data_IF_863698438183
#
_entry.id   IF_863698438183
#
_cell.length_a   1.000
_cell.length_b   1.000
_cell.length_c   1.000
_cell.angle_alpha   90.00
_cell.angle_beta   90.00
_cell.angle_gamma   90.00
#
_symmetry.space_group_name_H-M   'P 1'
#
loop_
_entity.id
_entity.type
_entity.pdbx_description
1 polymer ?
#
# COMPACT_ATOMS: atom_id res chain seq x y z
N UNK A 1 -4.81 0.02 -13.02
CA UNK A 1 -4.50 0.58 -11.93
C UNK A 1 -6.59 1.18 -11.71
N UNK A 2 -7.03 0.70 -10.56
CA UNK A 2 -8.64 1.72 -10.40
C UNK A 2 -8.06 2.82 -9.77
N UNK A 3 -9.05 4.01 -9.63
CA UNK A 3 -8.58 5.05 -9.00
C UNK A 3 -9.54 5.39 -7.16
N UNK A 4 -8.54 5.64 -6.51
CA UNK A 4 -9.25 5.15 -4.84
C UNK A 4 -10.26 5.78 -4.68
N UNK A 5 -11.49 5.31 -4.46
CA UNK A 5 -12.45 5.88 -3.97
C UNK A 5 -12.80 5.99 -2.60
N UNK A 6 -13.65 6.71 -2.44
CA UNK A 6 -14.54 6.43 -0.83
C UNK A 6 -15.28 4.83 -0.22
N UNK A 7 -14.84 4.34 0.25
CA UNK A 7 -15.46 2.98 0.33
C UNK A 7 -14.29 1.92 -0.65
N UNK A 8 -13.65 2.32 -1.19
CA UNK A 8 -13.06 1.23 -2.00
C UNK A 8 -11.99 0.28 -1.41
N UNK A 9 -11.53 0.80 -0.39
CA UNK A 9 -10.57 -0.28 0.85
C UNK A 9 -11.43 -0.99 1.85
N UNK A 10 -10.79 -1.95 2.26
CA UNK A 10 -11.56 -2.54 3.27
C UNK A 10 -11.43 -1.45 4.35
N UNK A 11 -12.89 -1.95 5.44
CA UNK A 11 -12.49 -0.68 6.92
C UNK A 11 -11.13 -0.53 7.49
N UNK A 12 -10.20 -1.81 7.76
CA UNK A 12 -9.33 -1.76 8.48
C UNK A 12 -8.04 -2.92 7.60
N UNK A 13 -7.18 -2.63 7.31
CA UNK A 13 -5.94 -2.94 6.95
C UNK A 13 -4.99 -2.94 7.78
N UNK A 14 -3.53 -3.58 7.16
CA UNK A 14 -2.73 -3.84 8.13
C UNK A 14 -1.57 -3.53 7.28
N UNK A 15 0.10 -2.65 7.45
CA UNK A 15 0.40 -2.56 6.81
C UNK A 15 2.15 -2.66 7.47
N UNK A 16 2.96 -2.89 7.01
CA UNK A 16 4.82 -3.19 7.50
C UNK A 16 5.36 -1.54 7.54
N UNK A 17 5.88 -1.01 8.89
CA UNK A 17 6.59 -0.39 8.60
C UNK A 17 7.82 -0.55 9.37
N UNK A 18 8.86 0.36 9.32
CA UNK A 18 10.23 0.02 9.88
C UNK A 18 10.33 -0.07 11.61
N UNK A 19 11.18 0.23 12.10
CA UNK A 19 11.16 0.42 13.77
C UNK A 19 10.95 1.90 14.03
N UNK A 20 10.94 2.96 13.19
CA UNK A 20 10.86 4.47 13.31
C UNK A 20 9.69 4.70 13.47
N UNK A 21 8.40 3.29 12.90
CA UNK A 21 7.09 3.35 12.26
C UNK A 21 6.71 4.59 11.03
N UNK A 22 8.07 3.90 10.24
CA UNK A 22 8.61 4.91 8.77
C UNK A 22 7.91 3.97 7.39
N UNK A 23 6.79 4.38 6.69
CA UNK A 23 6.28 3.93 5.15
C UNK A 23 7.60 2.85 4.98
N UNK A 24 7.01 1.98 4.08
CA UNK A 24 8.12 1.03 3.76
C UNK A 24 7.25 0.72 2.17
N UNK A 25 7.68 1.85 1.39
CA UNK A 25 7.19 1.67 -0.20
C UNK A 25 8.12 0.97 -0.73
N UNK A 26 7.76 0.26 -1.82
CA UNK A 26 8.34 -0.18 -2.80
C UNK A 26 8.11 -0.07 -4.39
N UNK A 27 8.97 -0.09 -5.59
CA UNK A 27 8.33 -0.23 -6.46
C UNK A 27 7.44 -1.52 -7.18
N UNK A 28 6.13 -0.72 -8.10
CA UNK A 28 5.01 -2.14 -8.65
C UNK A 28 5.67 -2.96 -8.94
N UNK A 29 7.16 -3.03 -9.73
CA UNK A 29 8.14 -4.41 -10.30
C UNK A 29 8.03 -4.79 -9.05
N UNK A 30 7.88 -5.13 -7.88
CA UNK A 30 8.44 -6.14 -6.72
C UNK A 30 7.36 -6.70 -6.56
N UNK A 31 6.35 -6.52 -6.93
CA UNK A 31 5.18 -7.06 -6.41
C UNK A 31 4.35 -7.96 -7.11
N UNK A 32 4.99 -9.53 -7.53
CA UNK A 32 5.12 -10.49 -7.71
C UNK A 32 3.53 -10.91 -8.27
N UNK A 33 2.85 -10.70 -7.39
CA UNK A 33 0.82 -11.03 -7.36
C UNK A 33 0.35 -10.18 -8.11
N UNK A 34 1.05 -9.07 -8.61
CA UNK A 34 0.10 -7.71 -9.63
C UNK A 34 0.53 -9.00 -11.38
N UNK A 35 1.52 -9.41 -11.15
CA UNK A 35 1.65 -9.67 -12.94
C UNK A 35 2.43 -9.20 -13.52
N UNK A 36 2.34 -9.14 -15.04
CA UNK A 36 2.45 -8.33 -15.78
C UNK A 36 2.04 -6.85 -15.61
N UNK A 37 2.91 -5.83 -15.46
CA UNK A 37 2.68 -4.69 -15.82
C UNK A 37 3.31 -3.31 -17.07
N UNK A 38 2.21 -2.30 -17.28
CA UNK A 38 3.01 -1.96 -18.39
C UNK A 38 4.50 -1.02 -17.76
N UNK A 39 5.30 -0.83 -18.59
CA UNK A 39 6.83 -0.29 -18.38
C UNK A 39 6.75 0.92 -17.27
N UNK A 40 5.82 1.61 -17.78
CA UNK A 40 5.66 3.09 -16.40
C UNK A 40 5.18 2.75 -15.67
N UNK A 41 4.19 1.99 -15.46
CA UNK A 41 3.88 1.65 -14.08
C UNK A 41 5.35 1.01 -12.91
N UNK A 42 6.00 0.21 -13.85
CA UNK A 42 6.78 -0.46 -13.13
C UNK A 42 7.82 0.43 -11.63
N UNK A 43 7.93 1.32 -12.00
CA UNK A 43 9.35 2.08 -11.20
C UNK A 43 7.81 2.96 -10.43
N UNK A 44 6.90 2.99 -10.16
CA UNK A 44 5.66 3.77 -9.40
C UNK A 44 6.01 3.34 -7.98
N UNK A 45 5.97 4.09 -7.14
CA UNK A 45 6.27 3.57 -5.27
C UNK A 45 5.06 3.51 -4.70
N UNK A 46 4.77 1.91 -4.70
CA UNK A 46 3.48 1.34 -3.72
C UNK A 46 3.26 0.84 -2.48
N UNK A 47 2.15 1.17 -1.60
CA UNK A 47 2.25 0.54 0.00
C UNK A 47 1.91 -0.42 -0.54
N UNK A 48 1.85 -1.64 0.43
CA UNK A 48 1.11 -2.60 0.27
C UNK A 48 0.28 -3.07 1.90
N UNK A 49 -0.99 -3.21 1.58
CA UNK A 49 -1.98 -3.38 2.66
C UNK A 49 -2.47 -4.60 2.35
N UNK A 50 -2.40 -5.05 3.85
CA UNK A 50 -2.78 -6.74 4.30
C UNK A 50 -4.06 -6.13 5.17
N UNK A 51 -4.93 -7.61 4.92
CA UNK A 51 -6.36 -7.87 4.99
C UNK A 51 -6.59 -8.26 6.49
N UNK A 52 -5.50 -9.27 6.57
CA UNK A 52 -5.22 -10.57 7.30
C UNK A 52 -3.13 -10.05 8.47
N UNK A 53 -3.24 -9.98 9.59
CA UNK A 53 -2.86 -9.69 10.47
C UNK A 53 -1.42 -10.73 10.20
N UNK A 54 -2.03 -12.13 9.82
CA UNK A 54 -1.15 -13.49 9.72
C UNK A 54 -0.42 -13.27 8.47
N UNK A 55 -0.71 -12.60 7.81
CA UNK A 55 -0.19 -12.57 5.77
C UNK A 55 1.02 -11.37 6.52
N UNK A 56 0.74 -10.07 6.89
CA UNK A 56 1.56 -9.33 7.50
C UNK A 56 2.75 -9.93 8.29
N UNK A 57 2.48 -10.51 9.13
CA UNK A 57 3.62 -11.60 10.11
C UNK A 57 4.39 -11.96 9.01
N UNK A 58 4.15 -12.81 8.36
CA UNK A 58 4.67 -12.96 7.53
C UNK A 58 5.36 -12.69 6.20
N UNK A 59 5.66 -11.17 6.16
CA UNK A 59 6.28 -10.83 5.20
C UNK A 59 6.89 -9.84 5.89
N UNK A 60 6.55 -9.65 7.04
CA UNK A 60 7.40 -8.66 8.46
C UNK A 60 8.86 -9.35 8.92
N UNK A 61 10.02 -8.26 7.81
CA UNK A 61 11.52 -8.67 8.42
C UNK A 61 11.75 -8.19 9.71
N UNK A 62 13.40 -8.47 9.80
CA UNK A 62 13.50 -8.32 11.52
C UNK A 62 13.88 -6.76 11.49
N UNK A 63 13.64 -5.68 11.00
CA UNK A 63 13.57 -4.58 10.86
C UNK A 63 12.36 -3.78 11.01
N UNK A 64 11.65 -4.56 11.08
CA UNK A 64 10.14 -4.11 10.52
C UNK A 64 8.84 -4.39 11.22
N UNK A 65 7.79 -3.90 11.71
CA UNK A 65 6.63 -4.27 12.42
C UNK A 65 5.55 -3.83 11.73
N UNK A 66 4.78 -4.85 12.02
CA UNK A 66 3.25 -5.17 11.40
C UNK A 66 2.31 -3.37 12.42
N UNK A 67 1.93 -2.35 11.62
CA UNK A 67 1.15 -1.74 12.44
C UNK A 67 -0.85 -2.09 11.56
N UNK A 68 -1.66 -1.88 12.81
CA UNK A 68 -3.15 -1.63 12.39
C UNK A 68 -3.14 -0.30 11.72
N UNK A 69 -4.55 -0.29 10.77
CA UNK A 69 -4.89 0.91 10.64
C UNK A 69 -6.54 0.84 10.64
N UNK A 70 -7.08 0.89 11.64
CA UNK A 70 -8.14 0.21 12.19
C UNK A 70 -9.09 1.33 11.12
N UNK A 71 -8.85 2.42 10.59
CA UNK A 71 -9.81 3.28 9.79
C UNK A 71 -8.93 3.37 8.59
N UNK A 72 -9.47 2.47 7.40
CA UNK A 72 -8.42 2.56 6.14
C UNK A 72 -8.89 3.59 5.17
N UNK A 73 -9.91 4.58 5.62
CA UNK A 73 -10.78 6.03 4.88
C UNK A 73 -9.53 7.00 5.68
N UNK A 74 -8.92 6.99 6.42
CA UNK A 74 -7.45 7.52 6.68
C UNK A 74 -6.46 7.81 4.96
N UNK A 75 -6.58 7.01 4.40
CA UNK A 75 -5.54 6.73 3.78
C UNK A 75 -5.92 7.35 2.29
N UNK A 76 -7.36 7.53 2.43
CA UNK A 76 -8.24 8.01 1.24
C UNK A 76 -7.70 9.68 1.50
N UNK A 77 -8.50 9.66 2.57
CA UNK A 77 -7.98 11.19 3.15
C UNK A 77 -6.79 12.13 3.11
N UNK A 78 -5.68 10.97 3.58
CA UNK A 78 -4.19 11.55 3.21
C UNK A 78 -3.53 11.24 2.06
N UNK A 79 -4.61 10.78 1.16
CA UNK A 79 -4.04 10.39 -0.34
C UNK A 79 -2.85 11.85 -0.77
N UNK A 80 -2.53 13.29 -0.39
CA UNK A 80 -2.51 14.19 -0.87
C UNK A 80 -0.75 13.81 0.08
N UNK A 81 -0.97 13.38 0.93
CA UNK A 81 0.50 13.46 1.74
C UNK A 81 1.12 12.20 1.37
N UNK A 82 0.62 11.06 0.82
CA UNK A 82 1.30 9.88 0.03
C UNK A 82 1.58 10.38 -1.09
N UNK A 83 1.09 10.84 -2.04
CA UNK A 83 1.91 11.51 -3.16
C UNK A 83 2.48 12.37 -3.22
N UNK A 84 3.33 13.50 -2.18
CA UNK A 84 4.12 14.20 -1.60
C UNK A 84 5.53 13.25 -1.19
N UNK A 85 5.01 12.12 -0.57
CA UNK A 85 6.11 10.92 -0.29
C UNK A 85 6.50 10.21 -1.53
N UNK A 86 5.69 10.76 -2.70
CA UNK A 86 6.42 9.83 -3.44
C UNK A 86 5.54 8.08 -4.04
N UNK A 87 4.10 8.54 -3.42
CA UNK A 87 3.92 7.08 -3.05
C UNK A 87 2.60 7.10 -3.88
N UNK A 88 2.55 6.59 -5.12
CA UNK A 88 0.98 6.91 -6.00
C UNK A 88 0.35 5.83 -6.28
N UNK A 89 0.77 4.76 -5.71
CA UNK A 89 -0.02 3.35 -5.78
C UNK A 89 -0.29 2.40 -4.67
N UNK A 90 -1.05 2.22 -4.03
CA UNK A 90 -2.11 1.27 -3.35
C UNK A 90 -1.96 -0.61 -3.72
N UNK A 91 -1.62 -1.16 -3.01
CA UNK A 91 -1.46 -2.87 -3.40
C UNK A 91 -2.51 -3.31 -2.31
N UNK A 92 -3.48 -4.12 -2.45
CA UNK A 92 -4.66 -4.70 -1.57
C UNK A 92 -3.92 -6.16 -1.31
N UNK A 93 -3.79 -7.03 -0.25
CA UNK A 93 -3.66 -8.08 -0.48
C UNK A 93 -4.29 -9.06 -1.31
N UNK A 94 -3.80 -10.12 -2.33
CA UNK A 94 -4.87 -9.99 -3.08
C UNK A 94 -4.66 -9.69 -4.36
N UNK A 95 -4.00 -8.93 -4.78
CA UNK A 95 -3.51 -8.49 -6.13
C UNK A 95 -4.60 -7.30 -6.69
N UNK A 96 -5.48 -6.36 -5.44
CA UNK A 96 -6.07 -5.20 -5.96
C UNK A 96 -4.91 -4.06 -6.25
N UNK A 97 -5.09 -3.11 -7.06
CA UNK A 97 -4.06 -2.25 -7.56
C UNK A 97 -4.78 -0.73 -7.24
N UNK A 98 -4.58 0.32 -6.64
CA UNK A 98 -5.25 1.41 -6.47
C UNK A 98 -4.67 2.60 -6.88
N UNK A 99 -4.77 3.55 -7.35
CA UNK A 99 -4.00 4.62 -8.00
C UNK A 99 -4.30 5.81 -7.27
N UNK A 100 -3.65 6.72 -6.43
CA UNK A 100 -3.99 8.10 -5.50
C UNK A 100 -4.01 9.00 -6.65
N UNK A 101 -4.96 9.97 -6.17
CA UNK A 101 -5.55 10.83 -6.82
C UNK A 101 -3.85 12.36 -6.62
N UNK A 102 -3.73 12.81 -7.88
CA UNK A 102 -2.59 13.51 -7.95
C UNK A 102 -2.69 14.92 -8.09
N UNK A 103 -3.85 15.66 -7.93
CA UNK A 103 -4.27 17.11 -7.78
C UNK A 103 -3.57 17.88 -6.87
#
# INVERSE_FOLDING_TARGET
AQPLIPGALPASVYMLVDKTVELQPKPLAEFTELGSLPEEEQALQALMLYTNPRQAKRQCGRTQRVIKVPDAGVLERRSSYLVAQGITRLVVEGGALFSLATN
#
